data_IF_240940370450
#
_entry.id   IF_240940370450
#
_cell.length_a   1.000
_cell.length_b   1.000
_cell.length_c   1.000
_cell.angle_alpha   90.00
_cell.angle_beta   90.00
_cell.angle_gamma   90.00
#
_symmetry.space_group_name_H-M   'P 1'
#
loop_
_entity.id
_entity.type
_entity.pdbx_description
1 polymer ?
#
# COMPACT_ATOMS: atom_id res chain seq x y z
N UNK A 1 -60.44 -57.42 11.51
CA UNK A 1 -59.58 -57.35 10.36
C UNK A 1 -58.27 -56.74 10.53
N UNK A 2 -57.42 -57.03 10.35
CA UNK A 2 -55.87 -57.10 10.72
C UNK A 2 -55.25 -56.41 9.27
N UNK A 3 -54.42 -55.77 9.29
CA UNK A 3 -53.03 -55.11 8.64
C UNK A 3 -53.17 -53.91 8.07
N UNK A 4 -52.36 -53.31 8.69
CA UNK A 4 -51.61 -51.89 8.71
C UNK A 4 -50.90 -50.85 9.55
N UNK A 5 -50.21 -51.73 10.63
CA UNK A 5 -49.31 -50.97 11.63
C UNK A 5 -47.73 -51.53 11.49
N UNK A 6 -46.91 -51.68 10.47
CA UNK A 6 -45.38 -51.96 10.44
C UNK A 6 -44.88 -51.39 9.23
N UNK A 7 -44.83 -50.16 9.49
CA UNK A 7 -44.07 -48.85 8.82
C UNK A 7 -43.87 -47.69 9.19
N UNK A 8 -43.40 -47.65 10.42
CA UNK A 8 -43.18 -46.45 10.97
C UNK A 8 -41.94 -46.25 12.00
N UNK A 9 -41.18 -46.81 11.43
CA UNK A 9 -39.94 -46.96 12.72
C UNK A 9 -38.54 -47.33 12.19
N UNK A 10 -37.87 -46.62 10.88
CA UNK A 10 -37.08 -46.59 10.18
C UNK A 10 -36.58 -45.84 9.23
N UNK A 11 -37.05 -44.08 9.97
CA UNK A 11 -36.74 -43.25 9.82
C UNK A 11 -35.91 -42.23 10.49
N UNK A 12 -35.67 -42.59 11.27
CA UNK A 12 -35.06 -41.71 12.62
C UNK A 12 -33.40 -42.13 13.45
N UNK A 13 -32.47 -42.70 12.31
CA UNK A 13 -31.17 -42.75 12.39
C UNK A 13 -30.33 -42.44 11.61
N UNK A 14 -30.75 -41.22 10.66
CA UNK A 14 -29.64 -40.72 10.14
C UNK A 14 -29.27 -39.28 9.80
N UNK A 15 -29.53 -38.60 11.40
CA UNK A 15 -29.52 -37.04 12.07
C UNK A 15 -28.37 -36.81 12.74
N UNK A 16 -27.30 -38.19 12.97
CA UNK A 16 -25.91 -37.88 13.71
C UNK A 16 -24.83 -37.15 12.85
N UNK A 17 -24.14 -36.54 13.69
CA UNK A 17 -23.29 -35.87 13.10
C UNK A 17 -22.35 -34.89 11.45
N UNK A 18 -23.59 -34.10 11.11
CA UNK A 18 -22.54 -33.14 10.78
C UNK A 18 -22.15 -31.79 12.12
N UNK A 19 -21.21 -32.18 12.48
CA UNK A 19 -20.02 -31.15 13.78
C UNK A 19 -19.71 -30.92 12.37
N UNK A 20 -19.83 -29.70 12.30
CA UNK A 20 -19.04 -28.68 11.67
C UNK A 20 -17.30 -28.83 12.43
N UNK A 21 -16.74 -29.64 11.92
CA UNK A 21 -15.51 -29.09 12.29
C UNK A 21 -14.79 -27.91 12.90
N UNK A 22 -14.44 -28.29 14.07
CA UNK A 22 -13.97 -26.65 14.95
C UNK A 22 -12.58 -26.39 14.53
N UNK A 23 -12.87 -25.39 13.72
CA UNK A 23 -11.27 -25.43 12.90
C UNK A 23 -10.53 -25.38 14.15
N UNK A 24 -9.44 -25.91 14.21
CA UNK A 24 -8.94 -26.03 15.58
C UNK A 24 -8.19 -24.62 15.62
N UNK A 25 -8.06 -23.84 16.21
CA UNK A 25 -7.45 -22.54 16.22
C UNK A 25 -6.10 -22.79 15.82
N UNK A 26 -5.51 -22.35 14.66
CA UNK A 26 -3.87 -22.23 14.23
C UNK A 26 -3.30 -21.92 15.42
N UNK A 27 -2.34 -22.44 15.88
CA UNK A 27 -1.52 -22.15 17.21
C UNK A 27 -0.33 -21.64 16.60
N UNK A 28 -0.62 -20.13 15.85
CA UNK A 28 0.69 -19.15 15.28
C UNK A 28 0.23 -18.02 14.86
N UNK A 29 0.79 -16.89 14.75
CA UNK A 29 0.79 -15.51 14.87
C UNK A 29 1.10 -15.13 13.92
N UNK A 30 1.01 -13.78 13.33
CA UNK A 30 1.67 -12.99 12.22
C UNK A 30 1.45 -11.79 12.70
N UNK A 31 2.98 -11.04 12.44
CA UNK A 31 3.34 -9.95 12.73
C UNK A 31 2.68 -9.08 11.55
N UNK A 32 2.71 -7.74 11.95
CA UNK A 32 1.83 -6.66 10.90
C UNK A 32 2.76 -5.56 11.80
N UNK A 33 3.79 -4.96 10.71
CA UNK A 33 4.49 -3.57 10.73
C UNK A 33 4.30 -2.67 9.93
N UNK A 34 3.70 -0.74 10.94
CA UNK A 34 2.94 -0.39 9.94
C UNK A 34 3.50 0.95 10.04
N UNK A 35 3.46 2.35 9.46
CA UNK A 35 3.77 3.30 9.96
C UNK A 35 2.66 3.55 11.33
N UNK A 36 2.90 5.34 11.98
CA UNK A 36 2.10 5.69 12.75
C UNK A 36 0.78 6.21 12.42
N UNK A 37 -0.54 6.37 12.44
CA UNK A 37 -1.92 6.80 12.10
C UNK A 37 -0.95 8.57 11.10
N UNK A 38 0.04 8.93 11.88
CA UNK A 38 0.39 10.82 11.31
C UNK A 38 0.94 10.39 9.96
N UNK A 39 1.57 9.22 9.59
CA UNK A 39 2.35 9.29 8.25
C UNK A 39 1.41 8.31 7.41
N UNK A 40 0.88 7.09 7.89
CA UNK A 40 0.45 6.25 7.16
C UNK A 40 -0.68 5.63 7.53
N UNK A 41 -1.77 6.42 7.44
CA UNK A 41 -3.19 6.38 8.35
C UNK A 41 -4.00 5.03 7.84
N UNK A 42 -3.80 4.59 6.49
CA UNK A 42 -4.85 3.64 6.09
C UNK A 42 -3.89 2.20 6.33
N UNK A 43 -2.55 2.28 6.11
CA UNK A 43 -1.64 1.04 6.49
C UNK A 43 -2.12 0.36 8.01
N UNK A 44 -1.97 1.74 8.64
CA UNK A 44 -2.26 1.37 10.09
C UNK A 44 -3.44 0.87 10.28
N UNK A 45 -4.50 1.78 9.90
CA UNK A 45 -6.17 1.12 9.90
C UNK A 45 -6.24 -0.33 9.46
N UNK A 46 -5.78 -0.51 8.09
CA UNK A 46 -5.85 -1.96 7.64
C UNK A 46 -5.46 -3.11 8.54
N UNK A 47 -4.35 -2.67 9.28
CA UNK A 47 -3.72 -3.39 9.65
C UNK A 47 -4.25 -3.63 11.34
N UNK A 48 -4.90 -3.17 12.01
CA UNK A 48 -6.05 -3.25 12.88
C UNK A 48 -7.61 -4.22 12.25
N UNK A 49 -7.94 -3.30 11.19
CA UNK A 49 -9.02 -4.34 10.98
C UNK A 49 -8.85 -5.79 10.46
N UNK A 50 -7.60 -6.25 10.06
CA UNK A 50 -7.19 -7.36 9.95
C UNK A 50 -6.70 -8.38 11.66
N UNK A 51 -6.68 -7.72 12.07
CA UNK A 51 -6.46 -8.22 13.63
C UNK A 51 -7.49 -8.12 14.15
N UNK A 52 -8.37 -7.48 13.86
CA UNK A 52 -10.11 -7.60 14.35
C UNK A 52 -10.90 -8.65 13.55
N UNK A 53 -10.57 -9.26 12.58
CA UNK A 53 -10.58 -9.97 11.62
C UNK A 53 -10.50 -11.37 12.07
N UNK A 54 -9.33 -12.11 12.09
CA UNK A 54 -8.35 -12.75 12.75
C UNK A 54 -8.16 -12.76 13.55
N UNK A 55 -8.59 -11.87 14.94
CA UNK A 55 -8.43 -12.31 16.53
C UNK A 55 -7.49 -11.40 17.10
N UNK A 56 -7.11 -11.15 18.18
CA UNK A 56 -6.52 -10.32 18.82
C UNK A 56 -5.05 -11.13 19.00
N UNK A 57 -5.37 -12.56 19.66
CA UNK A 57 -4.53 -13.53 19.82
C UNK A 57 -4.13 -14.03 18.42
N UNK A 58 -4.01 -14.03 16.95
CA UNK A 58 -3.50 -14.24 15.98
C UNK A 58 -2.69 -13.07 15.41
N UNK A 59 -2.60 -11.52 15.73
CA UNK A 59 -2.04 -10.70 15.06
C UNK A 59 -1.54 -9.66 16.26
N UNK A 60 0.15 -9.79 15.86
CA UNK A 60 1.16 -8.99 16.67
C UNK A 60 1.06 -7.48 15.93
N UNK A 61 0.27 -6.42 16.40
CA UNK A 61 0.89 -5.16 15.30
C UNK A 61 2.16 -4.51 16.14
N UNK A 62 2.53 -3.98 15.09
CA UNK A 62 3.59 -2.80 15.76
C UNK A 62 3.98 -1.83 14.90
N UNK A 63 4.16 -0.74 15.65
CA UNK A 63 4.75 0.57 14.37
C UNK A 63 5.97 0.89 14.31
N UNK A 64 6.59 1.18 13.67
CA UNK A 64 8.27 1.86 12.85
C UNK A 64 7.64 3.40 13.04
N UNK A 65 8.78 3.82 14.04
CA UNK A 65 9.02 5.51 14.75
C UNK A 65 8.44 6.52 13.80
N UNK A 66 7.85 7.28 13.83
CA UNK A 66 8.43 9.15 12.61
C UNK A 66 9.18 9.40 11.93
N UNK A 67 10.45 9.34 12.73
CA UNK A 67 11.56 9.84 12.05
C UNK A 67 12.76 8.55 12.16
N UNK A 68 12.19 8.16 11.50
CA UNK A 68 12.45 6.14 10.95
C UNK A 68 14.18 6.41 10.52
N UNK A 69 14.40 7.11 9.69
CA UNK A 69 16.06 7.76 9.47
C UNK A 69 16.69 7.93 10.42
N UNK A 70 16.91 8.40 12.07
CA UNK A 70 17.55 8.51 12.52
C UNK A 70 17.14 7.36 13.84
N UNK A 71 16.16 6.66 13.89
CA UNK A 71 15.27 5.97 14.46
C UNK A 71 15.22 4.43 14.49
N UNK A 72 16.22 3.98 13.42
CA UNK A 72 16.42 2.39 12.85
C UNK A 72 16.49 1.53 13.77
N UNK A 73 17.48 1.95 14.76
CA UNK A 73 17.13 0.72 15.86
C UNK A 73 16.07 0.38 16.77
N UNK A 74 15.35 1.47 16.64
CA UNK A 74 13.39 1.42 17.21
C UNK A 74 12.89 0.21 16.02
N UNK A 75 12.90 0.73 15.04
CA UNK A 75 12.31 0.11 14.55
C UNK A 75 12.81 -1.52 14.25
N UNK A 76 13.73 -2.00 14.01
CA UNK A 76 14.58 -3.06 14.88
C UNK A 76 14.51 -3.76 15.54
N UNK A 77 13.96 -3.32 16.83
CA UNK A 77 14.02 -3.79 18.27
C UNK A 77 12.35 -4.23 18.19
N UNK A 78 11.64 -3.41 17.80
CA UNK A 78 10.36 -3.67 17.07
C UNK A 78 10.06 -5.34 16.36
N UNK A 79 10.99 -5.10 15.45
CA UNK A 79 10.88 -6.00 14.45
C UNK A 79 11.19 -7.57 15.72
N UNK A 80 12.67 -7.30 16.05
CA UNK A 80 12.83 -8.24 17.52
C UNK A 80 11.41 -8.87 18.43
N UNK A 81 11.23 -7.83 19.25
CA UNK A 81 10.15 -7.96 19.76
C UNK A 81 9.05 -8.71 19.43
N UNK A 82 8.57 -8.55 18.09
CA UNK A 82 7.44 -9.43 17.88
C UNK A 82 8.21 -10.54 17.25
N UNK A 83 9.04 -10.87 16.56
CA UNK A 83 10.14 -12.59 16.44
C UNK A 83 10.10 -12.88 17.63
N UNK A 84 10.28 -12.42 18.88
CA UNK A 84 10.48 -13.01 20.09
C UNK A 84 9.53 -14.18 20.92
N UNK A 85 8.42 -14.08 20.44
CA UNK A 85 6.95 -14.90 20.33
C UNK A 85 7.30 -16.19 19.44
N UNK A 86 7.28 -17.22 20.37
CA UNK A 86 7.44 -18.48 19.63
C UNK A 86 6.24 -18.68 18.36
N UNK A 87 5.21 -18.24 18.58
CA UNK A 87 4.29 -18.50 17.76
C UNK A 87 4.44 -17.71 16.37
N UNK A 88 4.70 -16.39 16.76
CA UNK A 88 4.57 -15.61 15.31
C UNK A 88 5.78 -16.24 13.97
N UNK A 89 5.38 -16.77 12.52
CA UNK A 89 5.47 -17.28 12.00
C UNK A 89 6.04 -16.93 11.06
N UNK A 90 4.89 -15.67 10.48
CA UNK A 90 5.53 -14.31 9.30
C UNK A 90 5.47 -13.13 10.12
N UNK A 91 6.03 -12.16 8.95
CA UNK A 91 5.80 -10.69 9.62
C UNK A 91 5.93 -9.84 8.13
N UNK A 92 4.54 -9.16 8.27
CA UNK A 92 4.57 -8.40 7.41
C UNK A 92 4.91 -7.10 7.38
N UNK A 93 5.56 -6.54 6.62
CA UNK A 93 5.84 -4.74 6.80
C UNK A 93 5.92 -4.52 5.91
N UNK A 94 4.77 -3.52 6.07
CA UNK A 94 4.41 -2.51 4.77
C UNK A 94 5.13 -0.88 5.02
N UNK A 95 5.38 -0.04 4.21
CA UNK A 95 6.45 0.86 3.65
C UNK A 95 7.52 -0.01 4.99
N UNK A 96 8.55 -0.81 4.00
CA UNK A 96 9.68 -1.36 5.33
C UNK A 96 10.48 -0.11 4.84
N UNK A 97 10.54 0.38 5.56
CA UNK A 97 11.74 1.68 6.36
C UNK A 97 12.76 1.53 6.15
N UNK A 98 13.88 2.03 5.99
CA UNK A 98 14.91 1.36 6.17
C UNK A 98 15.73 1.33 8.18
N UNK A 99 16.54 0.00 8.01
CA UNK A 99 16.74 -0.74 8.96
C UNK A 99 15.72 -2.35 8.96
N UNK A 100 15.29 -2.27 8.14
CA UNK A 100 14.59 -3.71 7.84
C UNK A 100 15.26 -5.02 7.29
N UNK A 101 16.19 -4.39 6.38
CA UNK A 101 17.36 -5.49 6.24
C UNK A 101 18.14 -5.78 7.21
N UNK A 102 18.59 -5.08 8.21
CA UNK A 102 19.19 -5.22 9.29
C UNK A 102 18.48 -5.92 10.02
N UNK A 103 17.23 -5.91 10.38
CA UNK A 103 15.92 -6.49 11.46
C UNK A 103 16.06 -8.01 11.17
N UNK A 104 15.67 -8.07 9.96
CA UNK A 104 15.37 -9.37 9.09
C UNK A 104 17.02 -10.37 9.59
N UNK A 105 18.11 -9.88 9.28
CA UNK A 105 19.15 -10.22 9.86
C UNK A 105 19.49 -10.60 11.20
N UNK A 106 19.16 -10.15 12.46
CA UNK A 106 19.38 -10.19 13.03
C UNK A 106 18.17 -11.04 13.76
N UNK A 107 17.03 -11.09 13.06
CA UNK A 107 15.81 -11.96 13.28
C UNK A 107 16.07 -13.58 12.72
N UNK A 108 16.41 -13.99 11.55
CA UNK A 108 17.04 -14.93 11.31
C UNK A 108 18.18 -15.78 12.23
N UNK A 109 19.19 -14.99 13.14
CA UNK A 109 20.27 -15.03 13.67
C UNK A 109 19.81 -16.13 14.67
N UNK A 110 18.58 -15.67 15.17
CA UNK A 110 17.85 -16.38 16.12
C UNK A 110 16.82 -17.50 15.93
N UNK A 111 16.16 -17.23 15.03
CA UNK A 111 14.76 -17.42 14.09
C UNK A 111 14.94 -17.69 12.67
N UNK A 112 15.06 -18.75 12.50
CA UNK A 112 15.00 -18.80 10.61
C UNK A 112 13.82 -19.45 9.89
N UNK A 113 12.81 -19.56 10.84
CA UNK A 113 11.59 -20.22 10.53
C UNK A 113 10.29 -18.97 10.03
N UNK A 114 10.76 -17.63 10.41
CA UNK A 114 9.92 -16.84 9.90
C UNK A 114 10.05 -16.12 8.49
N UNK A 115 8.47 -16.23 8.03
CA UNK A 115 8.79 -15.79 6.60
C UNK A 115 8.43 -14.05 6.37
N UNK A 116 9.42 -13.81 6.08
CA UNK A 116 9.55 -12.08 5.66
C UNK A 116 8.42 -11.73 4.68
N UNK A 117 7.73 -11.07 4.79
CA UNK A 117 7.26 -10.25 3.25
C UNK A 117 7.02 -8.70 3.80
N UNK A 118 7.73 -8.42 2.55
CA UNK A 118 7.93 -6.48 2.94
C UNK A 118 7.71 -6.11 1.50
N UNK A 119 6.34 -4.96 1.88
CA UNK A 119 6.20 -4.05 0.55
C UNK A 119 6.80 -2.44 0.81
N UNK A 120 6.72 -2.04 -0.49
CA UNK A 120 7.32 -0.99 -0.47
C UNK A 120 8.58 -0.16 0.20
N UNK A 121 9.56 -0.96 -0.24
CA UNK A 121 10.82 -1.15 0.55
C UNK A 121 11.52 0.06 0.09
N UNK A 122 12.19 1.03 1.13
CA UNK A 122 12.85 1.98 1.03
C UNK A 122 14.40 1.85 1.08
N UNK A 123 14.87 0.77 1.28
CA UNK A 123 16.02 -0.09 1.17
C UNK A 123 16.59 -0.30 -0.27
N UNK A 124 17.81 0.00 -0.30
CA UNK A 124 18.34 -0.93 -1.58
C UNK A 124 17.52 -2.12 -2.40
N UNK A 125 16.91 -2.24 -3.59
CA UNK A 125 16.21 -2.84 -3.93
C UNK A 125 16.72 -4.60 -4.14
N UNK A 126 18.56 -4.11 -4.61
CA UNK A 126 18.91 -5.49 -4.55
C UNK A 126 19.55 -6.84 -3.46
N UNK A 127 19.53 -5.54 -2.68
CA UNK A 127 20.01 -6.09 -0.95
C UNK A 127 18.60 -6.22 -0.60
N UNK A 128 17.25 -5.69 -0.12
CA UNK A 128 16.15 -6.00 -0.09
C UNK A 128 15.46 -7.39 -0.77
N UNK A 129 15.78 -7.88 -1.71
CA UNK A 129 15.43 -9.06 -2.70
C UNK A 129 16.29 -10.64 -1.79
N UNK A 130 17.26 -9.86 -1.27
CA UNK A 130 18.20 -11.16 -1.05
C UNK A 130 18.14 -11.18 0.66
N UNK A 131 17.30 -9.90 1.15
CA UNK A 131 16.84 -10.79 2.60
C UNK A 131 15.60 -11.26 2.98
N UNK A 132 14.52 -10.44 2.42
CA UNK A 132 12.93 -11.22 2.43
C UNK A 132 12.68 -12.11 2.03
N UNK A 133 11.54 -12.96 2.22
CA UNK A 133 11.24 -14.17 1.43
C UNK A 133 10.26 -13.34 0.73
N UNK A 134 9.33 -12.77 0.61
CA UNK A 134 8.86 -11.55 -0.71
C UNK A 134 8.49 -10.20 -0.32
N UNK A 135 9.01 -10.14 -2.01
CA UNK A 135 8.70 -8.09 -2.08
C UNK A 135 7.61 -7.87 -2.91
N UNK A 136 7.01 -6.81 -2.12
CA UNK A 136 5.66 -6.11 -2.80
C UNK A 136 6.13 -4.53 -3.45
N UNK A 137 5.98 -4.06 -4.91
CA UNK A 137 6.50 -3.00 -5.17
C UNK A 137 5.29 -2.66 -6.13
N UNK A 138 5.37 -1.04 -6.30
CA UNK A 138 4.58 -0.33 -6.96
C UNK A 138 5.78 -0.50 -8.52
N UNK A 139 5.23 -0.48 -9.13
CA UNK A 139 6.74 -0.88 -10.86
C UNK A 139 6.71 0.87 -11.07
N UNK A 140 7.58 1.15 -10.27
CA UNK A 140 7.95 2.35 -10.61
C UNK A 140 8.32 2.98 -11.63
N UNK A 141 9.00 2.06 -12.32
CA UNK A 141 10.07 2.21 -13.24
C UNK A 141 8.75 2.62 -14.74
N UNK A 142 7.96 1.83 -14.95
CA UNK A 142 6.67 1.78 -15.51
C UNK A 142 5.45 3.16 -15.09
N UNK A 143 5.52 3.59 -13.79
CA UNK A 143 4.91 4.33 -13.45
C UNK A 143 4.94 5.87 -13.87
N UNK A 144 6.93 6.37 -14.15
CA UNK A 144 7.26 7.80 -14.07
C UNK A 144 6.76 7.56 -15.65
N UNK A 145 6.47 6.78 -16.84
CA UNK A 145 5.75 7.83 -17.73
C UNK A 145 4.08 7.22 -17.87
N UNK A 146 3.88 6.51 -16.93
CA UNK A 146 2.30 6.53 -16.63
C UNK A 146 2.30 7.54 -16.22
N UNK A 147 2.33 8.45 -15.33
CA UNK A 147 2.33 9.56 -14.30
C UNK A 147 2.38 10.21 -15.90
N UNK A 148 3.34 10.91 -16.48
CA UNK A 148 3.31 12.00 -17.39
C UNK A 148 2.19 11.87 -18.65
N UNK A 149 1.91 10.35 -18.49
CA UNK A 149 0.85 9.92 -20.12
C UNK A 149 -0.88 10.60 -18.78
N UNK A 150 -1.00 10.43 -17.57
CA UNK A 150 -2.17 10.37 -17.17
C UNK A 150 -2.23 12.30 -16.79
N UNK A 151 -1.24 12.73 -16.81
CA UNK A 151 -1.30 14.00 -16.51
C UNK A 151 -1.52 14.98 -17.24
N UNK A 152 -1.06 14.10 -18.87
CA UNK A 152 -1.39 14.68 -20.21
C UNK A 152 -3.06 14.51 -20.34
N UNK A 153 -3.28 13.30 -20.42
CA UNK A 153 -4.67 13.04 -20.59
C UNK A 153 -6.28 13.83 -19.28
N UNK A 154 -5.57 14.35 -18.40
CA UNK A 154 -6.33 15.38 -17.42
C UNK A 154 -6.22 16.50 -18.13
N UNK A 155 -5.23 17.13 -19.05
CA UNK A 155 -4.90 18.59 -19.84
C UNK A 155 -3.67 19.04 -19.25
N UNK A 156 -2.93 18.45 -18.70
CA UNK A 156 -1.98 19.44 -18.31
C UNK A 156 -0.87 19.76 -19.29
N UNK A 157 -0.26 20.98 -19.37
CA UNK A 157 0.73 21.73 -20.35
C UNK A 157 1.95 21.59 -19.67
N UNK A 158 1.89 21.60 -18.02
CA UNK A 158 3.25 21.57 -17.05
C UNK A 158 2.71 20.72 -16.66
N UNK A 159 4.06 20.10 -15.89
CA UNK A 159 4.08 18.76 -14.88
C UNK A 159 5.18 19.15 -13.96
N UNK A 160 4.83 19.37 -12.48
CA UNK A 160 5.60 19.52 -11.65
C UNK A 160 5.63 18.58 -10.81
N UNK A 161 7.44 18.16 -10.25
CA UNK A 161 7.48 17.03 -9.80
C UNK A 161 8.46 17.26 -8.22
N UNK A 162 7.62 17.20 -7.47
CA UNK A 162 8.09 17.65 -5.71
C UNK A 162 8.97 16.13 -5.37
N UNK A 163 10.23 16.78 -4.58
CA UNK A 163 10.81 15.75 -3.86
C UNK A 163 11.72 16.04 -3.27
N UNK A 164 12.62 15.46 -2.64
CA UNK A 164 13.89 16.16 -1.94
C UNK A 164 14.97 15.14 -1.90
N UNK A 165 16.60 15.12 -1.74
CA UNK A 165 17.60 14.36 -2.00
C UNK A 165 17.82 13.22 -1.56
N UNK A 166 17.20 13.19 -0.14
CA UNK A 166 17.05 11.28 0.05
C UNK A 166 16.33 10.72 -0.59
N UNK A 167 15.01 11.03 -1.38
CA UNK A 167 14.67 10.51 -2.04
C UNK A 167 14.91 9.76 -3.74
N UNK A 168 15.66 11.48 -3.76
CA UNK A 168 16.25 11.19 -5.42
C UNK A 168 18.08 10.50 -5.28
N UNK A 169 18.33 9.91 -4.29
CA UNK A 169 19.36 8.95 -4.29
C UNK A 169 18.66 7.68 -3.97
N UNK A 170 17.56 7.23 -4.16
CA UNK A 170 17.54 5.46 -4.23
C UNK A 170 16.81 6.23 -5.81
N UNK A 171 17.68 4.69 -6.25
CA UNK A 171 17.71 4.48 -7.85
C UNK A 171 16.13 4.37 -8.09
N UNK A 172 15.68 3.57 -7.94
CA UNK A 172 14.26 3.36 -8.83
C UNK A 172 13.60 4.58 -8.52
N UNK A 173 13.32 5.28 -7.45
CA UNK A 173 12.78 6.83 -7.34
C UNK A 173 13.39 7.97 -8.42
N UNK A 174 14.74 7.60 -8.74
CA UNK A 174 15.64 8.71 -9.43
C UNK A 174 15.56 8.05 -10.96
N UNK A 175 15.23 6.96 -11.25
CA UNK A 175 14.88 6.57 -12.41
C UNK A 175 13.00 6.98 -12.95
N UNK A 176 12.46 6.59 -11.75
CA UNK A 176 10.98 7.04 -12.18
C UNK A 176 11.19 8.27 -12.50
N UNK A 177 11.64 9.25 -11.86
CA UNK A 177 11.41 10.86 -12.30
C UNK A 177 12.18 10.98 -13.58
N UNK A 178 13.20 10.60 -13.86
CA UNK A 178 13.84 10.17 -15.10
C UNK A 178 13.04 9.92 -16.24
N UNK A 179 12.26 8.91 -16.46
CA UNK A 179 11.64 8.04 -16.78
C UNK A 179 9.99 9.26 -17.10
N UNK A 180 9.93 9.73 -16.22
CA UNK A 180 8.59 10.83 -16.27
C UNK A 180 8.89 11.79 -16.85
N UNK A 181 10.02 12.31 -16.65
CA UNK A 181 10.63 13.72 -17.51
C UNK A 181 10.59 13.18 -19.02
N UNK A 182 11.04 12.76 -19.16
CA UNK A 182 11.27 11.75 -20.58
C UNK A 182 10.04 11.65 -21.26
N UNK A 183 8.76 11.07 -20.86
CA UNK A 183 7.80 10.90 -21.50
C UNK A 183 7.21 12.43 -21.42
N UNK A 184 7.23 12.63 -20.43
CA UNK A 184 6.74 14.43 -20.43
C UNK A 184 6.71 15.56 -21.49
N UNK A 185 8.45 15.27 -21.44
CA UNK A 185 8.82 16.42 -23.14
C UNK A 185 8.50 15.70 -24.40
N UNK A 186 8.09 14.02 -24.62
CA UNK A 186 7.66 13.93 -25.77
C UNK A 186 6.04 13.86 -25.63
N UNK A 187 5.71 14.33 -24.70
CA UNK A 187 4.21 14.75 -24.55
C UNK A 187 3.92 15.96 -25.02
N UNK A 188 5.31 16.70 -25.61
CA UNK A 188 4.84 18.19 -25.23
C UNK A 188 4.81 18.89 -23.84
N UNK A 189 4.66 18.27 -22.63
CA UNK A 189 4.70 19.07 -21.60
C UNK A 189 6.07 19.61 -20.93
N UNK A 190 5.68 20.81 -19.92
CA UNK A 190 7.12 21.24 -19.76
C UNK A 190 7.02 20.40 -18.41
N UNK A 191 8.45 20.03 -17.70
CA UNK A 191 8.64 19.39 -16.82
C UNK A 191 9.14 20.69 -16.09
N UNK A 192 8.87 19.93 -14.78
CA UNK A 192 9.55 21.27 -13.75
C UNK A 192 10.16 20.39 -12.29
N UNK A 193 11.48 20.15 -12.46
CA UNK A 193 11.57 19.72 -10.84
C UNK A 193 11.89 20.71 -9.71
N UNK A 194 10.89 20.43 -8.18
CA UNK A 194 11.30 20.87 -7.31
C UNK A 194 11.28 20.54 -5.65
N UNK A 195 12.66 21.29 -5.81
CA UNK A 195 12.84 20.32 -4.06
C UNK A 195 12.27 20.99 -2.99
N UNK A 196 11.92 20.01 -2.66
CA UNK A 196 10.75 20.25 -1.33
C UNK A 196 11.89 19.82 0.22
N UNK A 197 11.26 20.27 1.71
CA UNK A 197 11.60 19.81 2.45
C UNK A 197 11.51 18.66 2.93
N UNK A 198 12.15 17.18 3.33
CA UNK A 198 12.25 16.12 3.81
C UNK A 198 11.35 15.96 4.81
N UNK A 199 10.56 15.74 5.18
CA UNK A 199 9.52 15.18 6.39
C UNK A 199 10.72 14.56 7.62
N UNK A 200 11.34 13.85 7.41
CA UNK A 200 12.42 13.27 8.44
C UNK A 200 13.24 14.07 8.72
N UNK A 201 13.73 15.47 8.04
CA UNK A 201 14.35 16.27 8.38
C UNK A 201 14.37 17.66 9.66
N UNK A 202 15.01 18.52 9.70
CA UNK A 202 14.13 18.98 10.99
C UNK A 202 13.35 20.19 10.82
N UNK A 203 12.71 20.11 9.75
CA UNK A 203 11.43 20.94 9.51
C UNK A 203 9.99 19.86 9.81
N UNK A 204 10.42 18.51 10.11
CA UNK A 204 9.56 17.37 10.19
C UNK A 204 8.55 17.25 9.30
N UNK A 205 7.34 16.35 9.20
CA UNK A 205 5.93 16.54 8.69
C UNK A 205 5.53 17.71 8.25
N UNK A 206 5.27 18.87 9.55
CA UNK A 206 4.89 19.98 9.45
C UNK A 206 5.43 21.20 8.38
N UNK A 207 7.09 20.91 8.56
CA UNK A 207 7.73 21.67 7.41
C UNK A 207 7.29 21.52 6.10
N UNK A 208 7.00 20.36 5.67
CA UNK A 208 7.14 19.69 4.19
C UNK A 208 5.81 20.07 3.98
N UNK A 209 4.73 19.87 4.61
CA UNK A 209 3.28 20.60 4.51
C UNK A 209 3.11 21.91 4.04
N UNK A 210 4.00 22.59 4.92
CA UNK A 210 3.56 23.94 4.56
C UNK A 210 3.92 24.56 3.51
N UNK A 211 5.88 24.41 3.15
CA UNK A 211 6.27 24.41 1.97
C UNK A 211 5.22 23.71 0.66
N UNK A 212 4.17 23.05 0.92
CA UNK A 212 3.42 22.26 -0.72
C UNK A 212 2.55 23.44 -0.17
N UNK A 213 1.73 23.86 0.44
CA UNK A 213 0.70 24.48 0.59
C UNK A 213 1.19 25.70 0.27
N UNK A 214 2.37 26.67 0.39
CA UNK A 214 2.65 28.08 -0.09
C UNK A 214 3.44 27.80 -1.75
N UNK A 215 3.80 26.60 -2.11
CA UNK A 215 4.26 26.50 -3.16
C UNK A 215 3.67 26.35 -4.45
N UNK A 216 2.72 25.31 -4.30
CA UNK A 216 1.80 24.96 -5.05
C UNK A 216 1.37 26.21 -5.52
N UNK A 217 0.27 27.12 -4.78
CA UNK A 217 -0.23 28.44 -5.80
C UNK A 217 0.74 29.19 -6.27
N UNK A 218 1.67 29.46 -6.40
CA UNK A 218 3.15 30.28 -6.53
C UNK A 218 3.48 29.16 -8.43
N UNK A 219 3.42 28.13 -8.19
CA UNK A 219 3.47 26.98 -9.36
C UNK A 219 2.74 27.31 -10.33
N UNK A 220 1.14 27.48 -9.65
CA UNK A 220 -0.24 27.27 -10.70
C UNK A 220 0.33 29.14 -11.55
N UNK A 221 0.82 30.34 -10.23
CA UNK A 221 0.57 31.70 -11.14
C UNK A 221 1.39 31.57 -11.93
N UNK A 222 3.03 30.93 -11.91
CA UNK A 222 3.68 31.23 -12.66
C UNK A 222 3.23 30.18 -14.49
N UNK A 223 2.67 29.08 -13.68
CA UNK A 223 2.49 28.35 -15.20
C UNK A 223 1.34 27.77 -15.62
N UNK A 224 -0.03 28.17 -14.69
CA UNK A 224 -1.26 28.28 -15.02
C UNK A 224 -2.30 27.31 -14.42
N UNK A 225 -3.50 27.19 -14.51
CA UNK A 225 -4.15 26.03 -14.23
C UNK A 225 -4.20 24.83 -14.46
N UNK A 226 -3.50 24.73 -15.92
CA UNK A 226 -3.35 23.34 -16.43
C UNK A 226 -1.78 22.85 -16.34
N UNK A 227 -1.38 23.03 -14.99
CA UNK A 227 -0.19 22.71 -13.92
C UNK A 227 -0.52 21.31 -13.51
N UNK A 228 0.05 20.34 -13.37
CA UNK A 228 -0.15 18.83 -13.08
C UNK A 228 0.93 18.89 -11.54
N UNK A 229 0.20 18.52 -10.70
CA UNK A 229 1.16 18.03 -9.68
C UNK A 229 1.68 16.28 -9.00
N UNK A 230 2.78 16.37 -8.85
CA UNK A 230 3.02 14.91 -8.64
C UNK A 230 4.05 15.26 -7.02
N UNK A 231 3.98 14.73 -6.38
CA UNK A 231 4.87 14.82 -4.59
C UNK A 231 5.43 12.97 -4.72
N UNK A 232 6.33 13.14 -3.84
CA UNK A 232 7.11 11.47 -4.21
C UNK A 232 6.78 10.97 -2.32
N UNK A 233 6.04 11.85 -1.64
CA UNK A 233 5.87 11.42 0.14
C UNK A 233 4.70 11.66 0.20
N UNK A 234 4.71 11.08 1.23
CA UNK A 234 3.34 10.65 1.74
C UNK A 234 2.59 11.96 2.47
N UNK A 235 3.83 12.47 3.09
CA UNK A 235 3.31 14.09 3.79
C UNK A 235 2.99 14.86 2.97
N UNK A 236 3.56 15.06 1.72
CA UNK A 236 2.69 15.88 0.39
C UNK A 236 1.92 15.87 -0.28
N UNK A 237 0.59 14.73 0.10
CA UNK A 237 -0.26 14.68 -0.54
C UNK A 237 -2.01 15.34 -0.30
N UNK A 238 -2.35 15.44 1.27
CA UNK A 238 -3.18 16.47 1.39
C UNK A 238 -3.11 17.79 1.24
N UNK A 239 -2.21 18.61 1.78
CA UNK A 239 -2.02 19.47 1.48
C UNK A 239 -1.95 20.10 0.01
N UNK A 240 -1.12 19.44 -1.02
CA UNK A 240 -0.71 19.33 -2.50
C UNK A 240 -2.63 18.97 -3.25
N UNK A 241 -3.24 18.56 -2.45
CA UNK A 241 -4.48 17.99 -2.85
C UNK A 241 -5.79 19.19 -2.89
N UNK A 242 -5.26 19.56 -1.46
CA UNK A 242 -6.21 20.94 -0.78
C UNK A 242 -5.32 22.13 -2.22
N UNK A 243 -4.30 22.42 -2.34
CA UNK A 243 -4.03 23.24 -2.93
C UNK A 243 -4.37 23.65 -4.51
N UNK A 244 -4.24 21.98 -5.56
CA UNK A 244 -4.65 21.61 -6.54
C UNK A 244 -6.34 21.99 -6.60
N UNK A 245 -6.92 21.58 -5.59
CA UNK A 245 -8.36 21.65 -5.83
C UNK A 245 -8.80 23.63 -5.51
N UNK A 246 -8.20 24.26 -4.74
CA UNK A 246 -8.25 25.46 -4.45
C UNK A 246 -7.86 26.59 -5.77
N UNK A 247 -6.49 26.26 -6.73
CA UNK A 247 -6.38 26.80 -7.32
C UNK A 247 -7.08 25.92 -8.82
N UNK A 248 -7.61 25.39 -9.32
CA UNK A 248 -8.09 24.92 -9.92
C UNK A 248 -7.20 24.05 -11.19
N UNK A 249 -6.28 23.34 -10.49
CA UNK A 249 -5.06 22.65 -10.93
C UNK A 249 -5.21 21.37 -11.48
N UNK A 250 -4.43 20.24 -11.71
CA UNK A 250 -3.93 19.08 -11.73
C UNK A 250 -3.40 17.75 -11.25
N UNK A 251 -4.28 17.12 -10.73
CA UNK A 251 -3.96 16.10 -9.61
C UNK A 251 -4.12 14.76 -10.18
N UNK A 252 -2.38 14.24 -11.08
CA UNK A 252 -3.19 12.63 -11.62
C UNK A 252 -2.46 11.75 -10.07
N UNK A 253 -2.23 11.73 -9.67
CA UNK A 253 -1.65 10.15 -8.56
C UNK A 253 -1.36 10.51 -7.10
N UNK A 254 -1.19 10.07 -6.46
CA UNK A 254 -0.55 10.05 -5.50
C UNK A 254 0.87 9.14 -5.40
N UNK A 255 1.46 9.76 -4.10
CA UNK A 255 2.88 8.45 -4.42
C UNK A 255 2.81 7.47 -4.15
N UNK A 256 1.82 6.76 -3.22
CA UNK A 256 1.27 5.59 -2.87
C UNK A 256 -0.22 5.55 -2.98
N UNK A 257 -0.34 5.16 -4.33
CA UNK A 257 -1.92 5.22 -5.05
C UNK A 257 -3.32 4.52 -3.93
N UNK A 258 -4.18 5.37 -4.07
CA UNK A 258 -4.88 4.95 -2.84
C UNK A 258 -6.36 5.73 -3.05
N UNK A 259 -7.77 5.30 -3.22
CA UNK A 259 -8.38 6.36 -2.97
C UNK A 259 -8.45 7.15 -1.41
N UNK A 260 -8.05 6.12 -0.59
CA UNK A 260 -7.90 5.90 1.08
C UNK A 260 -6.65 7.40 1.47
N UNK A 261 -5.72 7.44 0.38
CA UNK A 261 -4.47 8.39 0.90
C UNK A 261 -4.96 9.54 0.38
N UNK A 262 -4.42 10.28 1.58
CA UNK A 262 -4.99 11.64 1.33
C UNK A 262 -6.03 12.44 1.23
N UNK A 263 -7.20 11.86 -0.20
CA UNK A 263 -8.23 12.32 -0.56
C UNK A 263 -9.20 12.52 0.06
N UNK A 264 -9.61 11.41 1.26
CA UNK A 264 -11.04 11.65 2.18
C UNK A 264 -10.64 13.18 3.17
N UNK A 265 -9.32 13.18 3.69
CA UNK A 265 -9.46 14.22 4.27
C UNK A 265 -9.30 15.23 3.52
N UNK A 266 -8.39 15.58 2.67
CA UNK A 266 -8.48 16.82 1.87
C UNK A 266 -9.53 17.29 1.42
N UNK A 267 -10.51 16.22 0.86
CA UNK A 267 -12.08 16.89 0.49
C UNK A 267 -12.91 16.73 1.31
N UNK A 268 -12.65 16.48 2.71
CA UNK A 268 -13.90 16.92 3.96
C UNK A 268 -14.63 15.75 3.91
N UNK A 269 -14.35 14.31 3.61
CA UNK A 269 -15.26 13.17 3.78
C UNK A 269 -14.67 12.54 4.87
N UNK A 270 -15.87 12.67 5.60
CA UNK A 270 -15.60 11.11 6.39
C UNK A 270 -16.31 9.97 6.51
N UNK A 271 -14.42 8.99 6.56
CA UNK A 271 -15.18 7.93 6.34
C UNK A 271 -15.68 6.90 7.24
N UNK A 272 -17.04 6.42 7.14
CA UNK A 272 -17.71 5.45 8.23
C UNK A 272 -16.69 4.47 8.82
N UNK A 273 -16.50 3.73 10.16
CA UNK A 273 -15.92 3.02 10.05
C UNK A 273 -16.34 1.46 9.65
N UNK A 274 -16.84 1.21 8.93
CA UNK A 274 -17.83 0.11 8.56
C UNK A 274 -17.18 0.04 6.85
N UNK A 275 -17.04 1.52 6.24
CA UNK A 275 -16.69 1.92 4.70
C UNK A 275 -14.86 1.67 4.36
N UNK A 276 -14.28 1.75 5.78
CA UNK A 276 -12.88 1.96 5.80
C UNK A 276 -12.06 0.76 4.57
N UNK A 277 -12.88 0.19 3.82
CA UNK A 277 -12.75 -0.79 3.33
C UNK A 277 -13.30 -0.81 1.75
N UNK A 278 -14.28 0.04 2.07
CA UNK A 278 -15.43 -0.30 0.86
C UNK A 278 -14.47 0.67 -0.03
N UNK A 279 -13.93 0.38 -1.15
CA UNK A 279 -13.18 1.08 -2.42
C UNK A 279 -14.43 1.19 -3.59
N UNK A 280 -15.49 0.91 -3.47
CA UNK A 280 -16.96 1.16 -4.45
C UNK A 280 -17.48 2.36 -3.44
N UNK A 281 -17.62 2.56 -2.32
CA UNK A 281 -18.29 3.96 -1.60
C UNK A 281 -17.59 5.02 -2.04
N UNK A 282 -15.89 4.71 -1.44
CA UNK A 282 -15.36 5.73 -1.39
C UNK A 282 -15.08 6.36 -2.40
N UNK A 283 -14.84 5.44 -3.92
CA UNK A 283 -14.85 6.37 -4.87
C UNK A 283 -16.26 6.92 -5.45
N UNK A 284 -17.27 6.70 -5.04
CA UNK A 284 -18.46 7.05 -5.11
C UNK A 284 -18.36 9.04 -4.73
N UNK A 285 -17.87 8.67 -3.38
CA UNK A 285 -18.14 9.97 -2.39
C UNK A 285 -17.21 10.69 -3.37
N UNK A 286 -15.87 10.42 -3.35
CA UNK A 286 -14.99 11.42 -3.60
C UNK A 286 -15.19 11.75 -5.43
N UNK A 287 -15.80 11.14 -6.09
CA UNK A 287 -16.14 11.26 -7.47
C UNK A 287 -17.43 12.60 -7.48
N UNK A 288 -17.90 12.44 -6.12
CA UNK A 288 -19.33 13.40 -6.25
C UNK A 288 -18.92 14.71 -4.88
N UNK A 289 -17.53 14.33 -4.82
CA UNK A 289 -16.89 15.53 -3.94
C UNK A 289 -16.28 16.21 -4.90
N UNK A 290 -15.95 16.01 -6.03
CA UNK A 290 -14.91 16.33 -6.85
C UNK A 290 -15.86 17.35 -7.55
N UNK A 291 -16.59 16.35 -8.36
CA UNK A 291 -17.38 17.40 -9.02
C UNK A 291 -18.33 18.33 -8.69
N UNK A 292 -18.66 18.28 -7.41
CA UNK A 292 -19.27 19.77 -6.31
C UNK A 292 -18.22 20.50 -6.80
N UNK A 293 -17.46 20.44 -6.14
CA UNK A 293 -15.79 21.59 -6.75
C UNK A 293 -15.00 21.81 -7.65
N UNK A 294 -16.02 21.32 -8.88
CA UNK A 294 -15.71 21.38 -10.71
C UNK A 294 -14.21 21.08 -10.64
N UNK A 295 -14.19 20.14 -10.53
CA UNK A 295 -13.03 19.19 -10.27
C UNK A 295 -12.62 18.04 -11.47
N UNK A 296 -14.13 17.85 -11.52
CA UNK A 296 -14.24 16.67 -12.86
C UNK A 296 -13.08 16.80 -14.57
N UNK A 297 -12.54 15.54 -14.20
CA UNK A 297 -11.47 15.90 -15.52
C UNK A 297 -10.23 16.06 -15.42
N UNK A 298 -9.74 16.57 -13.90
CA UNK A 298 -8.47 17.22 -13.74
C UNK A 298 -7.55 16.19 -12.38
N UNK A 299 -8.73 15.29 -11.59
CA UNK A 299 -7.80 14.27 -10.58
C UNK A 299 -8.36 13.00 -10.72
N UNK A 300 -7.00 11.94 -10.50
CA UNK A 300 -7.24 10.95 -10.24
C UNK A 300 -7.10 10.06 -9.84
N UNK A 301 -7.07 8.53 -9.58
CA UNK A 301 -6.28 7.80 -9.05
C UNK A 301 -6.38 6.76 -8.92
N UNK A 302 -5.37 5.49 -8.10
CA UNK A 302 -5.68 4.03 -8.98
C UNK A 302 -7.20 3.67 -8.06
N UNK A 303 -7.83 2.81 -8.68
CA UNK A 303 -9.18 2.03 -7.84
C UNK A 303 -8.80 1.12 -6.67
N UNK A 304 -7.37 0.92 -6.64
CA UNK A 304 -7.33 -0.01 -5.86
C UNK A 304 -6.32 0.59 -4.69
N UNK A 305 -6.48 0.83 -3.31
CA UNK A 305 -5.78 0.77 -2.28
C UNK A 305 -4.43 0.40 -2.35
N UNK A 306 -3.46 0.04 -3.43
CA UNK A 306 -2.30 -0.16 -2.76
C UNK A 306 -1.60 -0.88 -1.38
N UNK A 307 -0.99 0.16 -1.06
CA UNK A 307 -0.27 -0.66 0.21
C UNK A 307 -1.53 -1.12 1.33
N UNK A 308 -2.86 -0.65 1.40
CA UNK A 308 -3.42 -1.72 2.19
C UNK A 308 -3.61 -3.14 1.62
N UNK A 309 -3.86 -3.13 -0.13
CA UNK A 309 -3.55 -4.76 -0.50
C UNK A 309 -2.53 -5.23 -0.53
N UNK A 310 -1.05 -4.58 -0.26
CA UNK A 310 0.07 -5.45 0.46
C UNK A 310 -0.14 -5.88 1.26
N UNK A 311 -0.76 -5.02 2.25
CA UNK A 311 -0.71 -5.83 3.87
C UNK A 311 -1.75 -6.71 3.68
N UNK A 312 -2.86 -6.97 3.34
CA UNK A 312 -3.75 -7.84 3.22
C UNK A 312 -3.57 -9.22 2.32
N UNK A 313 -2.66 -8.96 0.95
CA UNK A 313 -2.06 -10.15 0.32
C UNK A 313 -0.93 -10.49 1.59
N UNK A 314 -0.36 -9.81 1.96
CA UNK A 314 1.31 -10.46 2.93
C UNK A 314 0.56 -11.26 3.83
N UNK A 315 -0.51 -10.95 5.02
CA UNK A 315 -1.30 -11.78 5.47
C UNK A 315 -1.57 -12.85 5.20
N UNK A 316 -2.51 -12.73 4.08
CA UNK A 316 -3.44 -13.78 3.74
C UNK A 316 -2.24 -15.36 3.25
N UNK A 317 -1.67 -14.44 2.07
CA UNK A 317 -0.28 -15.60 1.85
C UNK A 317 0.69 -15.99 2.94
N UNK A 318 1.01 -15.10 3.90
CA UNK A 318 2.05 -15.61 5.38
C UNK A 318 0.52 -16.83 5.55
N UNK A 319 -0.69 -16.61 5.40
CA UNK A 319 -1.77 -17.94 6.27
C UNK A 319 -1.35 -19.04 5.05
N UNK A 320 -1.43 -19.12 3.82
CA UNK A 320 -1.47 -20.10 2.71
C UNK A 320 -0.21 -20.77 3.02
N UNK A 321 0.95 -19.99 3.06
CA UNK A 321 2.46 -20.84 3.38
C UNK A 321 2.64 -21.40 4.55
N UNK A 322 2.19 -21.18 6.06
CA UNK A 322 2.30 -21.42 7.29
C UNK A 322 0.99 -22.83 7.40
N UNK A 323 0.42 -22.57 6.79
CA UNK A 323 -0.35 -24.16 6.62
C UNK A 323 -0.18 -24.55 5.31
N UNK A 324 1.06 -24.91 4.66
CA UNK A 324 1.20 -25.88 3.67
C UNK A 324 0.91 -25.97 2.43
N UNK A 325 -0.57 -24.58 2.12
CA UNK A 325 -1.07 -24.64 0.87
C UNK A 325 -0.38 -24.11 -0.33
N UNK A 326 0.74 -23.06 -0.37
CA UNK A 326 1.57 -23.13 -1.70
C UNK A 326 2.05 -23.98 -2.21
N UNK A 327 1.85 -23.76 -3.12
CA UNK A 327 2.59 -24.98 -4.29
C UNK A 327 4.43 -25.76 -3.91
N UNK A 328 4.11 -26.75 -3.85
CA UNK A 328 5.35 -27.76 -3.11
C UNK A 328 5.53 -26.97 -1.73
N UNK A 329 4.82 -26.62 -1.13
CA UNK A 329 5.42 -25.82 0.65
C UNK A 329 6.19 -24.59 0.08
N UNK A 330 6.61 -24.15 -0.99
CA UNK A 330 7.91 -23.63 -1.15
C UNK A 330 7.87 -21.77 -0.55
N UNK A 331 8.47 -21.18 0.13
CA UNK A 331 8.18 -19.78 0.24
C UNK A 331 7.60 -18.55 -0.46
N UNK A 332 7.80 -19.40 -1.92
CA UNK A 332 7.67 -18.18 -2.90
C UNK A 332 6.50 -19.27 -4.21
N UNK A 333 5.19 -18.57 -3.80
CA UNK A 333 4.06 -19.39 -5.10
C UNK A 333 3.73 -17.61 -6.00
N UNK A 334 4.30 -17.25 -6.92
CA UNK A 334 3.97 -16.30 -7.86
C UNK A 334 2.36 -16.41 -7.99
N UNK A 335 1.68 -17.56 -8.58
CA UNK A 335 0.69 -18.15 -8.82
C UNK A 335 -0.30 -17.62 -7.65
N UNK A 336 -0.08 -18.16 -6.21
CA UNK A 336 -0.63 -18.04 -5.36
C UNK A 336 -0.88 -16.71 -4.89
N UNK A 337 0.09 -15.57 -4.54
CA UNK A 337 0.13 -14.23 -5.14
C UNK A 337 -0.52 -13.36 -5.31
N UNK A 338 -0.36 -13.98 -6.65
CA UNK A 338 -1.47 -12.87 -7.90
C UNK A 338 -2.90 -13.17 -7.52
N UNK A 339 -3.43 -14.62 -7.45
CA UNK A 339 -4.78 -15.19 -7.22
C UNK A 339 -5.31 -13.88 -5.73
N UNK A 340 -4.50 -14.19 -4.68
CA UNK A 340 -4.56 -13.70 -3.59
C UNK A 340 -5.11 -11.84 -4.11
N UNK A 341 -3.94 -11.31 -4.35
CA UNK A 341 -3.86 -9.69 -5.15
C UNK A 341 -5.04 -9.66 -5.92
N UNK A 342 -5.34 -10.53 -6.82
CA UNK A 342 -7.08 -10.48 -7.70
C UNK A 342 -7.58 -10.27 -7.00
N UNK A 343 -7.95 -11.32 -6.45
CA UNK A 343 -9.03 -11.25 -4.88
C UNK A 343 -9.33 -9.77 -4.48
N UNK A 344 -8.45 -9.64 -3.90
CA UNK A 344 -8.30 -8.30 -3.36
C UNK A 344 -8.20 -6.89 -4.19
N UNK A 345 -8.12 -7.00 -5.25
CA UNK A 345 -8.46 -6.36 -6.19
C UNK A 345 -10.01 -5.95 -6.68
N UNK A 346 -10.44 -7.15 -6.66
CA UNK A 346 -11.81 -7.26 -7.60
C UNK A 346 -11.84 -7.52 -9.15
N UNK A 347 -10.38 -7.77 -9.48
CA UNK A 347 -10.28 -7.57 -10.54
C UNK A 347 -8.94 -8.79 -11.32
N UNK A 348 -8.54 -8.90 -12.12
CA UNK A 348 -7.06 -9.20 -12.61
C UNK A 348 -5.83 -8.31 -11.95
N UNK A 349 -5.06 -8.89 -11.56
CA UNK A 349 -3.88 -8.34 -11.04
C UNK A 349 -2.30 -8.71 -12.18
N UNK A 350 -1.76 -8.52 -12.73
CA UNK A 350 -0.61 -8.90 -13.39
C UNK A 350 0.77 -8.49 -12.20
N UNK A 351 1.52 -9.61 -12.39
CA UNK A 351 2.64 -9.02 -11.49
C UNK A 351 4.29 -9.71 -12.40
N UNK A 352 5.21 -8.04 -12.53
CA UNK A 352 6.11 -8.06 -13.44
C UNK A 352 7.54 -9.04 -12.23
N UNK A 353 8.23 -9.17 -12.12
CA UNK A 353 9.55 -9.30 -11.08
C UNK A 353 10.38 -7.87 -11.61
N UNK A 354 11.16 -7.88 -10.40
CA UNK A 354 11.89 -6.56 -10.67
C UNK A 354 13.62 -7.35 -11.13
N UNK A 355 13.88 -7.04 -12.34
CA UNK A 355 15.13 -7.68 -12.41
C UNK A 355 14.98 -9.54 -12.72
N UNK A 356 16.01 -10.12 -12.38
CA UNK A 356 15.73 -11.61 -12.34
C UNK A 356 15.62 -12.57 -10.85
N UNK A 357 14.95 -10.89 -9.94
CA UNK A 357 14.72 -11.82 -8.57
C UNK A 357 13.13 -12.29 -8.79
N UNK A 358 13.06 -13.45 -8.48
CA UNK A 358 11.76 -14.37 -8.70
C UNK A 358 10.78 -14.44 -7.31
N UNK A 359 11.42 -13.33 -6.14
CA UNK A 359 10.26 -13.42 -5.07
C UNK A 359 10.47 -11.73 -4.98
N UNK A 360 10.15 -10.73 -5.69
CA UNK A 360 10.14 -9.86 -6.02
C UNK A 360 9.00 -9.25 -6.94
N UNK A 361 7.96 -8.88 -6.65
CA UNK A 361 7.10 -8.53 -7.84
C UNK A 361 6.53 -7.12 -7.48
N UNK A 362 6.18 -6.40 -8.86
CA UNK A 362 6.15 -5.64 -9.33
C UNK A 362 4.51 -4.96 -9.57
N UNK A 363 3.75 -4.22 -9.19
CA UNK A 363 2.23 -4.22 -9.41
C UNK A 363 1.88 -2.67 -10.48
N UNK A 364 1.54 -2.94 -11.24
CA UNK A 364 0.84 -1.36 -12.19
C UNK A 364 -0.47 -1.65 -12.02
N UNK A 365 -1.57 -0.32 -11.79
CA UNK A 365 -2.61 -0.37 -12.50
C UNK A 365 -3.19 0.67 -13.13
N UNK A 366 -4.38 0.62 -13.30
CA UNK A 366 -4.69 2.03 -14.44
C UNK A 366 -5.37 2.66 -13.58
N UNK A 367 -5.60 4.10 -14.23
CA UNK A 367 -6.01 5.26 -13.24
C UNK A 367 -7.94 5.15 -13.41
N UNK A 368 -8.04 5.73 -12.27
CA UNK A 368 -9.81 6.15 -12.07
C UNK A 368 -9.95 7.40 -12.01
N UNK A 369 -10.30 7.92 -13.28
CA UNK A 369 -10.71 9.54 -13.15
C UNK A 369 -11.95 9.95 -12.85
N UNK A 370 -11.70 10.75 -12.01
CA UNK A 370 -12.69 11.39 -11.00
C UNK A 370 -13.56 12.52 -12.40
#
# INVERSE_FOLDING_TARGET
MKKGMLMLGMLLALLAAIMPAMAQSADYKIGIMTGTVAQNEEEFRKAEALRNQLGANRVVLATYPERFMQEQETTISNMMAMASDPKVKAIVMVQAVPGAAAAIDRVRAVRSDILFILGVPAEDPDMIAKKADIVLQTNDLARGAQIARQAKALGAKTLVHYSFPRHMSYEHLATRRTLMKQEAEKLGLKFVEQDAPDPTGDGGVPGTQQFIMEDVPRKVAQYGKDTAFFGTNCAMQEPMIRQVIANKAIYPVQCCPSPFHALPNALGIAVPPEKKADVAWILAEEKAKIASMGMSGRMSTWPVPVNMMYIEAGVRYAIEYIEGRTKNKAKVDPDMLTKIMSQIAGGKVELTNYKNYSNFFMYLSDFYNF
#
